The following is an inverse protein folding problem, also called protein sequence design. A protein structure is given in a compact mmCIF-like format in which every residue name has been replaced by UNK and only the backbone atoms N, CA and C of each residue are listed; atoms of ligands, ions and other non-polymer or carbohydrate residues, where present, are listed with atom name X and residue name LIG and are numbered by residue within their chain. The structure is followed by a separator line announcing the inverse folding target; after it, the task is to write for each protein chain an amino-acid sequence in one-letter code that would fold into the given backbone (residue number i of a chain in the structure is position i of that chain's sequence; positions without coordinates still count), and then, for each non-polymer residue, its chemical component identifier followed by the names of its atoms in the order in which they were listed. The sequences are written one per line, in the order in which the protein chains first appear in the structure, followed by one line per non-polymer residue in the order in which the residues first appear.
data_IF_637256883483
#
_entry.id   IF_637256883483
#
_cell.length_a   1.000
_cell.length_b   1.000
_cell.length_c   1.000
_cell.angle_alpha   90.00
_cell.angle_beta   90.00
_cell.angle_gamma   90.00
#
_symmetry.space_group_name_H-M   'P 1'
#
loop_
_entity.id
_entity.type
_entity.pdbx_description
1 polymer ?
#
# COMPACT_ATOMS: atom_id res chain seq x y z
N UNK A 1 1.16 -2.08 9.49
CA UNK A 1 0.26 -0.66 8.76
C UNK A 1 0.73 -1.15 7.58
N UNK A 2 -0.31 -1.38 6.20
CA UNK A 2 0.06 -1.37 4.94
C UNK A 2 -0.20 -0.33 3.51
N UNK A 3 -0.14 0.48 3.64
CA UNK A 3 -0.33 1.58 2.47
C UNK A 3 -0.68 1.25 1.28
N UNK A 4 -1.97 1.29 0.60
CA UNK A 4 -1.65 1.11 -0.88
C UNK A 4 -1.10 2.46 -1.65
N UNK A 5 -0.29 2.50 -2.97
CA UNK A 5 0.16 3.79 -3.03
C UNK A 5 -0.20 4.44 -4.56
N UNK A 6 -0.80 5.30 -4.67
CA UNK A 6 -1.28 5.64 -5.93
C UNK A 6 -0.23 6.91 -6.63
N UNK A 7 -0.42 7.40 -7.91
CA UNK A 7 0.59 7.87 -8.64
C UNK A 7 1.41 9.19 -7.72
N UNK A 8 -0.02 9.61 -7.33
CA UNK A 8 0.72 11.26 -6.16
C UNK A 8 1.34 10.67 -4.87
N UNK A 9 1.62 9.54 -4.48
CA UNK A 9 2.49 8.74 -3.61
C UNK A 9 3.43 8.07 -3.97
N UNK A 10 3.85 7.94 -5.27
CA UNK A 10 5.02 7.55 -5.61
C UNK A 10 6.44 7.75 -5.56
N UNK A 11 6.31 9.09 -5.40
CA UNK A 11 7.82 9.82 -5.93
C UNK A 11 8.27 9.70 -4.18
N UNK A 12 7.77 10.38 -3.43
CA UNK A 12 7.72 9.78 -1.90
C UNK A 12 7.92 8.63 -1.18
N UNK A 13 7.25 7.45 -1.82
CA UNK A 13 7.42 6.16 -1.25
C UNK A 13 8.70 5.74 -1.91
N UNK A 14 9.44 6.14 -3.12
CA UNK A 14 10.49 5.75 -3.44
C UNK A 14 11.58 6.82 -2.85
N UNK A 15 11.41 7.48 -2.21
CA UNK A 15 12.23 8.30 -1.49
C UNK A 15 12.95 7.73 -0.22
N UNK A 16 11.25 7.00 0.58
CA UNK A 16 11.71 6.43 1.33
C UNK A 16 12.66 5.12 1.63
N UNK A 17 12.98 4.50 0.33
CA UNK A 17 13.86 3.49 0.03
C UNK A 17 14.82 3.39 -0.29
N UNK A 18 15.70 4.68 0.32
CA UNK A 18 17.32 5.29 0.54
C UNK A 18 17.18 4.42 1.92
N UNK A 19 18.94 4.32 1.46
CA UNK A 19 19.54 3.50 2.82
C UNK A 19 19.87 5.11 3.54
N UNK A 20 19.07 5.16 4.32
CA UNK A 20 19.31 5.75 5.34
C UNK A 20 19.57 5.67 6.81
N UNK A 21 20.13 6.28 7.76
CA UNK A 21 20.56 5.92 9.08
C UNK A 21 19.00 5.30 10.00
N UNK A 22 19.67 4.34 10.63
CA UNK A 22 18.96 4.06 11.54
C UNK A 22 17.76 4.90 12.51
N UNK A 23 18.50 5.63 12.44
CA UNK A 23 17.49 7.12 13.42
C UNK A 23 16.51 8.02 12.67
N UNK A 24 16.50 7.99 11.15
CA UNK A 24 15.94 8.98 10.74
C UNK A 24 14.34 8.12 10.76
N UNK A 25 12.97 9.20 10.75
CA UNK A 25 11.89 8.68 10.73
C UNK A 25 11.86 9.13 9.05
N UNK A 26 11.78 8.25 8.51
CA UNK A 26 11.30 8.60 6.57
C UNK A 26 9.93 9.23 6.23
N UNK A 27 8.95 8.85 7.59
CA UNK A 27 7.76 9.86 6.87
C UNK A 27 8.47 11.43 7.49
N UNK A 28 9.01 11.75 8.36
CA UNK A 28 9.65 13.16 8.84
C UNK A 28 10.55 13.58 7.27
N UNK A 29 11.16 12.63 7.04
CA UNK A 29 12.08 13.00 6.18
C UNK A 29 11.56 13.23 5.25
N UNK A 30 10.21 12.58 4.18
CA UNK A 30 9.97 12.85 2.87
C UNK A 30 9.03 14.27 3.39
N UNK A 31 8.52 14.30 4.45
CA UNK A 31 6.95 15.44 4.38
C UNK A 31 5.43 14.32 4.56
N UNK A 32 5.63 13.23 4.96
CA UNK A 32 4.59 12.67 4.98
C UNK A 32 3.64 12.47 5.95
N UNK A 33 2.63 13.27 6.18
CA UNK A 33 1.39 13.12 6.99
C UNK A 33 0.90 12.00 7.61
N UNK A 34 1.06 11.99 8.78
CA UNK A 34 0.68 10.20 9.56
C UNK A 34 -1.23 10.87 10.00
N UNK A 35 -1.53 9.27 10.12
CA UNK A 35 -2.67 9.37 10.97
C UNK A 35 -2.82 8.17 11.65
N UNK A 36 -3.64 8.46 12.99
CA UNK A 36 -3.73 7.43 13.73
C UNK A 36 -4.52 6.31 13.15
N UNK A 37 -4.05 5.14 13.76
CA UNK A 37 -4.56 3.26 13.64
C UNK A 37 -6.26 3.07 14.47
N UNK A 38 -7.24 2.34 14.10
CA UNK A 38 -7.62 2.13 15.34
C UNK A 38 -7.70 0.75 15.65
N UNK A 39 -6.83 -0.37 15.27
CA UNK A 39 -7.53 -1.59 15.97
C UNK A 39 -5.59 -1.78 16.05
N UNK A 40 -3.97 -1.15 15.57
CA UNK A 40 -2.90 -1.41 15.42
C UNK A 40 -2.64 -0.40 16.26
N UNK A 41 -0.85 -0.48 16.67
CA UNK A 41 -0.20 0.85 17.03
C UNK A 41 0.56 1.59 15.65
N UNK A 42 0.86 1.03 14.66
CA UNK A 42 1.54 1.92 13.63
C UNK A 42 0.60 2.78 13.04
N UNK A 43 0.77 3.93 12.59
CA UNK A 43 0.08 4.76 12.00
C UNK A 43 0.20 4.41 10.48
N UNK A 44 -0.85 4.96 10.32
CA UNK A 44 -1.44 4.95 8.11
C UNK A 44 -0.61 6.50 7.91
N UNK A 45 -0.21 6.54 6.60
CA UNK A 45 0.24 7.63 5.81
C UNK A 45 -1.53 8.47 5.38
N UNK A 46 -1.51 9.68 5.90
CA UNK A 46 -2.99 10.31 6.01
C UNK A 46 -3.67 10.39 4.76
N UNK A 47 -2.82 10.93 3.72
CA UNK A 47 -3.17 10.68 2.37
C UNK A 47 -3.17 9.48 1.50
N UNK A 48 -3.42 8.26 1.80
CA UNK A 48 -3.18 6.79 1.44
C UNK A 48 -4.57 6.94 0.70
N UNK A 49 -4.66 6.32 -0.37
CA UNK A 49 -5.97 6.35 -1.57
C UNK A 49 -6.47 4.64 -0.27
N UNK A 50 -5.67 4.04 0.23
CA UNK A 50 -6.32 2.60 0.68
C UNK A 50 -5.05 2.46 1.98
N UNK A 51 -5.44 1.91 3.19
CA UNK A 51 -4.57 1.40 4.25
C UNK A 51 -5.34 0.39 5.00
N UNK A 52 -4.26 -0.16 4.65
CA UNK A 52 -4.77 -1.56 6.03
C UNK A 52 -4.07 -2.18 7.06
N UNK A 53 -5.03 -2.02 8.47
CA UNK A 53 -4.55 -2.56 9.80
C UNK A 53 -4.70 -3.93 9.64
N UNK A 54 -3.30 -4.21 10.18
CA UNK A 54 -2.66 -5.54 9.78
C UNK A 54 -2.15 -6.01 11.27
N UNK A 55 -2.51 -7.86 11.54
CA UNK A 55 -1.20 -8.27 12.67
C UNK A 55 -0.76 -8.92 12.42
N UNK A 56 0.48 -9.52 12.43
CA UNK A 56 1.53 -10.49 12.16
C UNK A 56 1.03 -11.93 12.69
N UNK A 57 0.75 -12.55 11.42
CA UNK A 57 -0.10 -13.96 11.54
C UNK A 57 1.26 -14.85 11.35
N UNK A 58 2.13 -14.57 10.64
CA UNK A 58 3.04 -15.71 10.86
C UNK A 58 4.18 -14.93 9.94
N UNK A 59 5.48 -15.39 10.24
CA UNK A 59 6.52 -14.96 9.98
C UNK A 59 7.31 -16.44 9.40
N UNK A 60 7.63 -16.14 8.00
CA UNK A 60 8.50 -17.42 7.15
C UNK A 60 9.67 -16.84 6.94
N UNK A 61 11.23 -17.46 7.60
CA UNK A 61 12.46 -16.97 7.08
C UNK A 61 12.83 -17.42 5.62
N UNK A 62 13.21 -17.16 4.85
CA UNK A 62 13.64 -17.98 3.62
C UNK A 62 15.20 -18.31 4.09
N UNK A 63 15.66 -19.81 3.25
CA UNK A 63 16.76 -20.23 4.24
C UNK A 63 17.74 -19.81 3.25
N UNK A 64 18.92 -19.25 3.88
CA UNK A 64 20.05 -18.42 3.16
C UNK A 64 20.09 -17.36 2.41
N UNK A 65 19.02 -16.99 3.17
CA UNK A 65 18.58 -15.09 3.04
C UNK A 65 18.20 -14.70 4.06
N UNK A 66 18.49 -13.26 3.82
CA UNK A 66 18.20 -12.18 4.74
C UNK A 66 16.22 -11.44 4.89
N UNK A 67 15.72 -12.22 3.75
CA UNK A 67 14.53 -12.48 3.82
C UNK A 67 12.85 -13.13 4.26
N UNK A 68 12.12 -12.68 4.84
CA UNK A 68 11.08 -13.78 5.36
C UNK A 68 9.83 -13.28 4.38
N UNK A 69 8.92 -14.48 4.67
CA UNK A 69 7.76 -13.92 3.91
C UNK A 69 6.80 -13.84 4.95
N UNK A 70 6.19 -12.83 5.50
CA UNK A 70 5.38 -12.20 6.44
C UNK A 70 3.82 -12.29 5.50
N UNK A 71 2.80 -13.10 6.66
CA UNK A 71 2.03 -13.31 6.56
C UNK A 71 0.87 -12.75 7.45
N UNK A 72 -0.06 -11.77 6.96
CA UNK A 72 -0.81 -10.78 8.12
C UNK A 72 -2.13 -10.85 7.39
N UNK A 73 -2.92 -10.58 8.71
CA UNK A 73 -4.36 -10.81 8.53
C UNK A 73 -4.90 -8.87 8.86
N UNK A 74 -5.59 -8.66 8.08
CA UNK A 74 -6.05 -7.52 7.81
C UNK A 74 -6.89 -7.19 9.31
N UNK A 75 -6.87 -6.39 9.88
CA UNK A 75 -8.01 -6.42 10.80
C UNK A 75 -9.38 -5.19 10.47
N UNK A 76 -8.57 -4.05 9.81
CA UNK A 76 -9.95 -3.02 8.71
C UNK A 76 -9.30 -2.04 7.73
N UNK A 77 -9.90 -1.88 6.68
CA UNK A 77 -9.08 -0.67 5.89
C UNK A 77 -9.93 -0.14 5.82
N UNK A 78 -9.06 1.36 5.75
CA UNK A 78 -9.55 2.42 5.42
C UNK A 78 -9.29 2.87 3.98
N UNK A 79 -10.21 3.55 3.08
CA UNK A 79 -10.59 3.74 1.91
C UNK A 79 -10.93 5.08 1.54
N UNK A 80 -10.18 6.01 1.03
CA UNK A 80 -10.51 7.36 0.18
C UNK A 80 -11.81 7.35 -0.04
N UNK A 81 -13.02 8.01 0.47
CA UNK A 81 -14.25 8.23 0.25
C UNK A 81 -14.58 8.34 -1.08
N UNK A 82 -13.73 9.40 -1.72
CA UNK A 82 -14.00 9.40 -3.13
C UNK A 82 -13.61 8.24 -4.36
N UNK A 83 -13.24 7.13 -3.80
CA UNK A 83 -12.84 5.80 -4.38
C UNK A 83 -13.77 5.02 -4.56
N UNK A 84 -14.89 4.67 -3.63
CA UNK A 84 -15.62 4.03 -3.31
C UNK A 84 -16.94 4.49 -4.26
N UNK A 85 -17.44 3.47 -4.96
CA UNK A 85 -18.24 3.09 -5.94
C UNK A 85 -19.71 2.41 -4.83
N UNK A 86 -20.94 3.17 -5.71
CA UNK A 86 -22.21 2.50 -5.08
C UNK A 86 -22.50 1.58 -4.59
N UNK A 87 -21.81 0.54 -5.16
CA UNK A 87 -21.75 -0.93 -5.02
C UNK A 87 -20.81 -1.61 -4.05
N UNK A 88 -20.19 -0.50 -3.14
CA UNK A 88 -19.28 -1.16 -2.10
C UNK A 88 -17.97 -1.54 -2.49
N UNK A 89 -17.82 -1.36 -3.81
CA UNK A 89 -16.54 -1.83 -4.36
C UNK A 89 -15.48 -0.70 -4.90
N UNK A 90 -14.20 -0.84 -4.90
CA UNK A 90 -12.77 0.46 -5.44
C UNK A 90 -13.26 0.83 -6.81
N UNK A 91 -13.00 2.32 -7.04
CA UNK A 91 -13.00 2.67 -8.27
C UNK A 91 -11.74 2.41 -8.96
N UNK A 92 -11.41 1.58 -9.94
CA UNK A 92 -9.71 1.40 -9.87
C UNK A 92 -9.03 2.30 -10.60
N UNK A 93 -10.36 3.33 -11.85
CA UNK A 93 -9.59 4.48 -12.00
C UNK A 93 -9.26 5.30 -11.64
N UNK A 94 -9.80 5.81 -10.56
CA UNK A 94 -9.47 7.04 -9.54
C UNK A 94 -8.48 6.30 -8.29
N UNK A 95 -8.42 5.22 -8.58
CA UNK A 95 -7.55 4.72 -7.12
C UNK A 95 -5.87 4.99 -7.91
N UNK A 96 -5.95 4.52 -9.12
CA UNK A 96 -5.02 4.42 -9.75
C UNK A 96 -3.79 3.82 -9.82
N UNK A 97 -3.34 2.62 -9.30
CA UNK A 97 -2.44 2.31 -8.32
C UNK A 97 -0.85 2.31 -9.27
N UNK A 98 0.09 2.77 -8.63
CA UNK A 98 1.95 2.47 -9.11
C UNK A 98 1.87 0.70 -8.81
N UNK A 99 2.63 -0.08 -9.90
CA UNK A 99 2.81 -0.89 -9.84
C UNK A 99 4.50 -1.05 -10.45
N UNK A 100 5.40 -1.52 -9.34
CA UNK A 100 6.53 -1.89 -9.73
C UNK A 100 6.90 -2.76 -10.87
N UNK A 101 7.85 -2.14 -11.90
CA UNK A 101 8.42 -2.85 -12.85
C UNK A 101 10.02 -3.38 -12.58
N UNK A 102 10.70 -3.88 -14.15
CA UNK A 102 12.43 -3.66 -13.80
C UNK A 102 13.06 -2.34 -13.25
N UNK A 103 13.69 -2.84 -12.26
CA UNK A 103 14.78 -1.64 -12.35
C UNK A 103 13.89 -0.90 -11.45
N UNK A 104 14.14 0.81 -11.80
CA UNK A 104 13.17 1.97 -11.47
C UNK A 104 12.51 2.35 -12.13
N UNK A 105 11.31 1.24 -12.77
CA UNK A 105 10.50 1.71 -13.98
C UNK A 105 9.36 1.07 -13.19
N UNK A 106 8.08 2.02 -13.26
CA UNK A 106 6.90 2.17 -12.39
C UNK A 106 5.83 2.50 -13.78
N UNK A 107 4.72 1.31 -13.47
CA UNK A 107 3.36 1.80 -14.09
C UNK A 107 1.82 2.29 -14.03
N UNK A 108 1.49 2.63 -13.66
CA UNK A 108 0.16 3.32 -13.32
C UNK A 108 -0.96 1.87 -14.05
N UNK A 109 -2.19 1.87 -13.83
CA UNK A 109 -3.40 0.72 -13.81
C UNK A 109 -2.86 0.37 -15.41
N UNK A 110 -3.32 1.43 -15.82
CA UNK A 110 -2.79 1.12 -17.92
C UNK A 110 -4.34 0.33 -18.28
N UNK A 111 -4.82 -0.19 -19.22
CA UNK A 111 -6.00 -0.23 -20.38
C UNK A 111 -6.80 -1.44 -19.01
N UNK A 112 -7.76 -0.98 -18.66
CA UNK A 112 -9.45 -2.07 -17.93
C UNK A 112 -10.02 -2.85 -19.13
N UNK A 113 -9.26 -3.99 -18.51
CA UNK A 113 -10.59 -4.95 -19.85
C UNK A 113 -11.74 -5.37 -18.45
N UNK A 114 -13.27 -5.90 -18.84
CA UNK A 114 -14.21 -5.86 -18.05
C UNK A 114 -14.68 -7.52 -18.81
N UNK A 115 -14.15 -8.53 -17.87
CA UNK A 115 -14.59 -10.39 -18.60
C UNK A 115 -15.13 -10.42 -17.93
N UNK A 116 -16.35 -11.17 -18.21
CA UNK A 116 -17.43 -11.82 -17.24
C UNK A 116 -17.09 -12.95 -17.17
N UNK A 117 -17.34 -13.50 -15.78
CA UNK A 117 -17.66 -15.11 -15.29
C UNK A 117 -18.26 -15.96 -16.20
N UNK A 118 -18.10 -17.08 -16.70
CA UNK A 118 -19.31 -17.88 -17.51
C UNK A 118 -20.45 -18.24 -16.58
N UNK A 119 -21.53 -18.37 -17.04
CA UNK A 119 -22.85 -18.60 -16.49
C UNK A 119 -22.70 -20.01 -17.17
N UNK A 120 -22.39 -20.72 -15.38
CA UNK A 120 -22.77 -22.32 -15.96
C UNK A 120 -23.89 -22.91 -14.83
#
# INVERSE_FOLDING_TARGET
MINLVDQALAEDMVKTAGEWPYEIDEFEMVGLETAPSDLVKPPRVANAPIAMEAKLAQLIPIPDSTSALVLARVERFHIRQDLMLPKGTVDPVKFDPVARLASADYTTLGTILTILRPEV
#
